data_IF_117848915871
#
_entry.id   IF_117848915871
#
_cell.length_a   1.000
_cell.length_b   1.000
_cell.length_c   1.000
_cell.angle_alpha   90.00
_cell.angle_beta   90.00
_cell.angle_gamma   90.00
#
_symmetry.space_group_name_H-M   'P 1'
#
loop_
_entity.id
_entity.type
_entity.pdbx_description
1 polymer ?
#
# COMPACT_ATOMS: atom_id res chain seq x y z
N UNK A 1 -10.13 16.17 20.02
CA UNK A 1 -9.45 14.70 19.91
C UNK A 1 -8.70 14.52 18.43
N UNK A 2 -7.13 14.72 18.81
CA UNK A 2 -6.43 14.06 17.29
C UNK A 2 -6.65 13.53 16.35
N UNK A 3 -7.90 13.17 15.57
CA UNK A 3 -7.65 12.17 14.94
C UNK A 3 -8.35 12.35 13.57
N UNK A 4 -8.11 13.48 12.93
CA UNK A 4 -8.55 13.79 11.33
C UNK A 4 -7.11 13.66 11.25
N UNK A 5 -6.25 13.11 11.56
CA UNK A 5 -4.94 12.63 10.42
C UNK A 5 -5.46 11.62 9.67
N UNK A 6 -5.27 11.83 8.70
CA UNK A 6 -5.16 11.14 7.34
C UNK A 6 -3.90 10.34 7.65
N UNK A 7 -4.28 9.27 8.62
CA UNK A 7 -3.07 8.30 8.51
C UNK A 7 -3.55 7.15 7.18
N UNK A 8 -3.03 7.69 6.30
CA UNK A 8 -2.60 6.57 5.25
C UNK A 8 -1.69 5.69 5.85
N UNK A 9 -1.85 4.18 6.41
CA UNK A 9 -0.82 3.63 7.13
C UNK A 9 0.16 3.85 6.35
N UNK A 10 1.33 4.16 7.00
CA UNK A 10 2.96 4.25 5.94
C UNK A 10 3.24 3.26 5.20
N UNK A 11 2.65 1.92 5.97
CA UNK A 11 2.93 0.40 5.15
C UNK A 11 2.82 0.78 3.41
N UNK A 12 1.75 1.42 3.18
CA UNK A 12 1.15 1.35 1.58
C UNK A 12 2.11 2.42 0.80
N UNK A 13 2.74 3.16 1.41
CA UNK A 13 3.93 4.07 0.29
C UNK A 13 4.80 3.43 0.65
N UNK A 14 5.26 3.06 1.69
CA UNK A 14 6.73 2.46 2.00
C UNK A 14 7.19 1.10 1.13
N UNK A 15 5.59 0.50 1.10
CA UNK A 15 5.79 -1.05 0.47
C UNK A 15 5.79 -0.43 -1.03
N UNK A 16 5.37 0.23 -1.27
CA UNK A 16 5.69 0.51 -2.85
C UNK A 16 6.73 1.38 -2.99
N UNK A 17 7.27 2.29 -2.18
CA UNK A 17 8.79 2.82 -2.25
C UNK A 17 9.84 1.46 -2.61
N UNK A 18 9.62 0.40 -1.85
CA UNK A 18 10.31 -0.75 -1.01
C UNK A 18 10.42 -1.23 -3.07
N UNK A 19 9.05 -1.70 -3.40
CA UNK A 19 8.97 -1.97 -5.06
C UNK A 19 9.88 -1.38 -5.57
N UNK A 20 9.80 -0.02 -5.77
CA UNK A 20 10.39 0.93 -6.77
C UNK A 20 11.70 0.77 -6.53
N UNK A 21 12.32 0.59 -5.16
CA UNK A 21 13.64 0.38 -5.62
C UNK A 21 13.95 -1.00 -5.99
N UNK A 22 13.28 -1.69 -5.55
CA UNK A 22 13.98 -3.26 -5.93
C UNK A 22 13.64 -3.14 -7.75
N UNK A 23 13.28 -2.60 -8.21
CA UNK A 23 13.00 -2.63 -9.71
C UNK A 23 14.49 -1.87 -10.22
N UNK A 24 14.86 -1.20 -9.49
CA UNK A 24 16.09 -0.36 -10.02
C UNK A 24 16.99 -1.41 -9.76
N UNK A 25 17.14 -2.09 -8.47
CA UNK A 25 18.52 -3.17 -8.30
C UNK A 25 18.15 -4.46 -9.10
N UNK A 26 16.93 -5.05 -9.55
CA UNK A 26 16.68 -5.81 -10.85
C UNK A 26 17.51 -5.34 -12.38
N UNK A 27 17.75 -4.17 -12.03
CA UNK A 27 18.37 -3.63 -13.58
C UNK A 27 19.63 -3.99 -13.22
N UNK A 28 20.36 -3.72 -12.16
CA UNK A 28 21.77 -3.81 -11.85
C UNK A 28 21.99 -4.90 -11.98
N UNK A 29 21.22 -6.03 -11.35
CA UNK A 29 20.94 -7.63 -11.91
C UNK A 29 21.50 -8.07 -13.15
N UNK A 30 20.36 -7.88 -13.60
CA UNK A 30 20.88 -8.17 -15.36
C UNK A 30 21.67 -7.55 -15.82
N UNK A 31 22.13 -6.23 -15.42
CA UNK A 31 23.79 -5.67 -16.38
C UNK A 31 24.52 -6.82 -15.77
N UNK A 32 24.69 -6.65 -14.66
CA UNK A 32 25.58 -7.92 -13.86
C UNK A 32 25.82 -9.42 -14.27
N UNK A 33 24.64 -9.98 -14.83
CA UNK A 33 24.88 -10.88 -15.58
C UNK A 33 25.26 -10.86 -16.92
N UNK A 34 24.69 -10.09 -17.62
CA UNK A 34 25.26 -9.92 -19.10
C UNK A 34 26.55 -9.80 -19.19
N UNK A 35 26.72 -8.59 -18.26
CA UNK A 35 28.69 -8.31 -18.22
C UNK A 35 29.37 -9.73 -17.86
N UNK A 36 29.11 -10.05 -17.08
CA UNK A 36 30.06 -11.93 -16.57
C UNK A 36 29.36 -12.91 -17.43
N UNK A 37 28.46 -12.81 -17.99
CA UNK A 37 28.61 -13.80 -19.44
C UNK A 37 29.28 -13.58 -20.38
N UNK A 38 29.52 -12.03 -20.72
CA UNK A 38 30.71 -11.65 -21.84
C UNK A 38 32.31 -12.16 -21.14
N UNK A 39 32.59 -12.09 -20.25
CA UNK A 39 33.62 -11.72 -19.89
C UNK A 39 34.86 -13.45 -18.98
N UNK A 40 33.45 -14.33 -19.06
CA UNK A 40 34.02 -16.10 -18.53
C UNK A 40 33.87 -16.64 -19.15
N UNK A 41 35.11 -17.55 -19.48
CA UNK A 41 35.60 -18.69 -20.47
C UNK A 41 34.69 -20.00 -20.14
N UNK A 42 34.30 -20.50 -18.56
CA UNK A 42 33.24 -21.39 -18.22
C UNK A 42 32.10 -20.96 -17.71
N UNK A 43 31.07 -21.04 -19.18
CA UNK A 43 29.63 -20.74 -19.47
C UNK A 43 28.78 -20.94 -18.65
N UNK A 44 28.80 -22.79 -17.74
CA UNK A 44 28.06 -23.22 -17.11
C UNK A 44 28.16 -22.64 -15.71
N UNK A 45 29.19 -21.90 -15.19
CA UNK A 45 28.63 -21.37 -13.88
C UNK A 45 28.03 -20.70 -13.75
N UNK A 46 28.54 -19.39 -14.47
CA UNK A 46 27.27 -18.09 -15.75
C UNK A 46 26.32 -18.43 -15.32
N UNK A 47 25.39 -19.04 -15.75
CA UNK A 47 23.85 -19.65 -16.21
C UNK A 47 23.67 -20.03 -14.75
N UNK A 48 24.23 -21.17 -14.10
CA UNK A 48 23.48 -21.32 -13.02
C UNK A 48 23.79 -20.40 -11.85
N UNK A 49 24.47 -19.00 -11.85
CA UNK A 49 24.41 -17.81 -10.77
C UNK A 49 23.34 -16.96 -11.35
N UNK A 50 23.37 -16.92 -13.01
CA UNK A 50 22.40 -16.19 -13.50
C UNK A 50 21.04 -16.56 -13.29
N UNK A 51 20.69 -17.79 -12.89
CA UNK A 51 19.66 -18.89 -12.68
C UNK A 51 19.15 -18.86 -11.41
N UNK A 52 20.11 -18.69 -10.08
CA UNK A 52 19.92 -18.41 -9.51
C UNK A 52 19.77 -16.69 -9.14
N UNK A 53 20.43 -16.12 -9.32
CA UNK A 53 20.04 -14.47 -9.04
C UNK A 53 18.24 -13.98 -9.76
N UNK A 54 17.94 -14.82 -10.81
CA UNK A 54 16.71 -14.92 -11.44
C UNK A 54 15.43 -15.02 -10.46
N UNK A 55 15.79 -16.45 -9.96
CA UNK A 55 15.31 -17.38 -9.09
C UNK A 55 14.33 -16.16 -7.88
N UNK A 56 15.73 -15.62 -7.10
CA UNK A 56 15.89 -15.03 -5.76
C UNK A 56 14.81 -13.51 -6.63
N UNK A 57 15.10 -13.02 -7.57
CA UNK A 57 14.50 -11.54 -8.22
C UNK A 57 12.90 -11.84 -8.37
N UNK A 58 12.20 -13.12 -8.76
CA UNK A 58 11.16 -13.73 -8.89
C UNK A 58 10.78 -13.51 -7.33
N UNK A 59 11.27 -14.32 -6.58
CA UNK A 59 11.09 -14.28 -5.05
C UNK A 59 10.48 -13.28 -4.53
N UNK A 60 11.84 -11.89 -4.72
CA UNK A 60 11.70 -10.83 -4.03
C UNK A 60 10.34 -9.95 -4.43
N UNK A 61 10.30 -9.72 -5.88
CA UNK A 61 9.11 -9.22 -6.76
C UNK A 61 7.61 -9.59 -6.46
N UNK A 62 8.10 -10.89 -6.03
CA UNK A 62 6.39 -12.21 -5.76
C UNK A 62 6.49 -11.49 -4.37
N UNK A 63 6.96 -11.01 -3.15
CA UNK A 63 6.64 -10.95 -2.09
C UNK A 63 6.60 -9.57 -1.53
N UNK A 64 7.18 -8.47 -2.72
CA UNK A 64 6.70 -7.07 -2.51
C UNK A 64 5.75 -6.19 -3.12
N UNK A 65 4.86 -7.53 -4.44
CA UNK A 65 3.78 -7.31 -4.95
C UNK A 65 2.51 -8.00 -3.71
N UNK A 66 2.59 -9.21 -2.91
CA UNK A 66 2.30 -9.69 -1.89
C UNK A 66 2.31 -8.55 -0.72
N UNK A 67 3.33 -7.78 -0.46
CA UNK A 67 3.15 -7.25 0.68
C UNK A 67 2.47 -5.19 0.40
N UNK A 68 2.68 -5.42 -0.73
CA UNK A 68 1.95 -3.92 -1.41
C UNK A 68 0.54 -4.17 -1.28
N UNK A 69 -0.39 -5.13 -1.90
CA UNK A 69 -1.46 -5.74 -1.95
C UNK A 69 -2.14 -5.69 -0.71
N UNK A 70 -1.62 -6.24 0.20
CA UNK A 70 -2.05 -6.29 1.58
C UNK A 70 -1.83 -5.23 2.14
N UNK A 71 -0.90 -4.01 2.35
CA UNK A 71 -1.05 -3.32 2.78
C UNK A 71 -1.62 -2.13 1.83
N UNK A 72 -2.09 -1.89 0.67
CA UNK A 72 -3.35 -1.16 0.23
C UNK A 72 -5.13 -1.56 0.72
N UNK A 73 -5.37 -2.85 0.85
CA UNK A 73 -6.42 -3.91 1.06
C UNK A 73 -6.80 -3.10 2.94
N UNK A 74 -5.37 -3.52 3.56
CA UNK A 74 -5.84 -2.87 5.15
C UNK A 74 -6.04 -1.35 5.21
N UNK A 75 -5.34 -0.42 4.14
CA UNK A 75 -5.64 1.00 3.94
C UNK A 75 -7.23 1.52 3.64
N UNK A 76 -7.57 0.40 2.52
CA UNK A 76 -9.19 0.62 1.62
C UNK A 76 -10.32 -0.06 3.45
N UNK A 77 -9.95 -0.93 4.23
CA UNK A 77 -10.82 -1.54 4.98
C UNK A 77 -10.87 -0.20 6.08
N UNK A 78 -9.46 0.37 6.69
CA UNK A 78 -9.13 1.40 7.27
C UNK A 78 -10.26 2.80 6.67
N UNK A 79 -9.95 3.23 5.86
CA UNK A 79 -10.65 4.48 4.98
C UNK A 79 -12.11 3.84 5.32
N UNK A 80 -12.62 2.13 4.95
CA UNK A 80 -14.27 2.07 4.85
C UNK A 80 -15.00 1.98 6.41
N UNK A 81 -14.08 2.01 7.49
CA UNK A 81 -14.54 1.99 8.31
C UNK A 81 -14.47 3.51 9.22
N UNK A 82 -13.65 4.68 8.75
CA UNK A 82 -13.62 5.59 9.10
C UNK A 82 -14.67 6.51 8.42
N UNK A 83 -15.32 6.51 7.03
CA UNK A 83 -16.29 6.41 6.77
C UNK A 83 -17.75 6.35 7.54
N UNK A 84 -17.91 5.26 7.33
CA UNK A 84 -18.60 4.60 8.52
C UNK A 84 -19.34 5.55 10.10
N UNK A 85 -18.21 5.56 10.11
CA UNK A 85 -18.08 6.86 11.50
C UNK A 85 -18.11 7.60 11.33
N UNK A 86 -17.85 8.29 10.49
CA UNK A 86 -18.40 9.78 9.81
C UNK A 86 -20.15 9.97 9.14
N UNK A 87 -20.63 9.20 8.81
CA UNK A 87 -21.79 9.15 8.49
C UNK A 87 -22.74 8.84 9.39
N UNK A 88 -22.13 8.14 10.80
CA UNK A 88 -22.85 8.04 12.02
C UNK A 88 -22.80 9.12 12.51
N UNK A 89 -22.27 9.88 12.13
CA UNK A 89 -21.66 11.56 12.94
C UNK A 89 -22.61 12.65 12.39
N UNK A 90 -22.91 12.36 11.10
CA UNK A 90 -23.28 12.76 10.31
C UNK A 90 -24.70 12.82 10.48
N UNK A 91 -25.56 11.76 10.76
CA UNK A 91 -27.10 11.29 10.68
C UNK A 91 -27.44 11.39 12.42
N UNK A 92 -26.44 11.43 13.43
CA UNK A 92 -26.53 12.05 14.43
C UNK A 92 -26.81 13.55 14.48
N UNK A 93 -25.69 14.21 14.06
CA UNK A 93 -26.09 16.24 14.01
C UNK A 93 -27.28 16.35 13.06
N UNK A 94 -27.99 15.30 12.16
CA UNK A 94 -28.91 15.60 11.70
C UNK A 94 -30.64 15.34 12.50
N UNK A 95 -29.89 14.27 13.45
CA UNK A 95 -31.23 14.28 14.40
C UNK A 95 -31.23 15.31 15.17
N UNK A 96 -29.97 15.65 15.78
CA UNK A 96 -29.92 17.31 16.92
C UNK A 96 -30.96 18.20 16.21
N UNK A 97 -30.30 18.60 15.32
CA UNK A 97 -30.64 20.14 14.54
C UNK A 97 -32.32 19.72 13.83
N UNK A 98 -32.94 18.25 13.76
CA UNK A 98 -34.47 18.17 13.80
C UNK A 98 -35.32 18.33 14.84
N UNK A 99 -34.82 17.75 15.90
CA UNK A 99 -35.11 17.99 17.33
C UNK A 99 -35.27 19.23 17.71
N UNK A 100 -34.24 19.99 17.38
CA UNK A 100 -34.20 21.93 17.82
C UNK A 100 -34.86 22.43 17.27
N UNK A 101 -35.41 22.42 15.57
CA UNK A 101 -36.61 23.08 15.22
C UNK A 101 -37.90 22.38 15.25
N UNK A 102 -37.97 20.93 15.99
CA UNK A 102 -39.38 20.82 16.19
C UNK A 102 -39.75 21.57 17.81
N UNK A 103 -38.81 21.18 18.63
CA UNK A 103 -38.95 22.36 20.04
C UNK A 103 -39.17 23.60 20.06
N UNK A 104 -38.09 24.32 18.69
CA UNK A 104 -38.80 25.59 18.61
C UNK A 104 -40.25 26.11 18.05
N UNK A 105 -40.53 24.94 16.97
CA UNK A 105 -41.64 25.44 16.63
C UNK A 105 -42.67 25.29 17.39
N UNK A 106 -42.38 24.40 18.86
CA UNK A 106 -43.67 23.68 19.48
C UNK A 106 -43.60 24.69 20.57
N UNK A 107 -42.25 25.89 20.70
CA UNK A 107 -42.19 26.86 21.42
C UNK A 107 -43.03 27.98 21.21
N UNK A 108 -43.02 28.27 19.81
CA UNK A 108 -43.92 29.83 19.47
C UNK A 108 -45.59 29.43 18.88
N UNK A 109 -45.92 28.42 19.12
CA UNK A 109 -47.74 27.77 19.09
C UNK A 109 -47.65 28.14 20.23
#
# INVERSE_FOLDING_TARGET
LVHLSLVLPESAPTARKALLDNHSNLHKVADYCQNKNLNVQDSRSVIEESKALTTQALASVTYQINTLATSVLNLLDAQTVQLKQMEFSVNLLTLVSSTYHLTGSTRLS
#
